data_IF_593953576069
#
_entry.id   IF_593953576069
#
_cell.length_a   1.000
_cell.length_b   1.000
_cell.length_c   1.000
_cell.angle_alpha   90.00
_cell.angle_beta   90.00
_cell.angle_gamma   90.00
#
_symmetry.space_group_name_H-M   'P 1'
#
loop_
_entity.id
_entity.type
_entity.pdbx_description
1 polymer ?
#
# COMPACT_ATOMS: atom_id res chain seq x y z
N UNK A 1 -8.32 -35.01 52.38
CA UNK A 1 -7.04 -34.78 51.32
C UNK A 1 -7.21 -35.51 50.04
N UNK A 2 -7.64 -35.21 48.98
CA UNK A 2 -6.85 -33.90 48.00
C UNK A 2 -7.20 -33.33 47.21
N UNK A 3 -7.09 -32.17 47.47
CA UNK A 3 -7.96 -31.07 45.97
C UNK A 3 -6.50 -31.17 44.74
N UNK A 4 -6.78 -31.69 43.72
CA UNK A 4 -6.12 -31.59 42.54
C UNK A 4 -6.83 -30.21 41.77
N UNK A 5 -6.00 -29.40 41.47
CA UNK A 5 -5.48 -27.91 41.16
C UNK A 5 -5.33 -28.05 39.40
N UNK A 6 -5.88 -27.46 38.85
CA UNK A 6 -6.32 -27.75 37.32
C UNK A 6 -5.47 -25.52 36.76
N UNK A 7 -4.29 -26.12 36.70
CA UNK A 7 -3.62 -24.74 36.38
C UNK A 7 -4.61 -24.16 35.11
N UNK A 8 -3.89 -22.90 34.85
CA UNK A 8 -4.71 -22.21 33.63
C UNK A 8 -4.09 -22.39 32.26
N UNK A 9 -4.75 -22.43 31.19
CA UNK A 9 -3.71 -22.78 29.90
C UNK A 9 -2.79 -21.84 29.56
N UNK A 10 -1.78 -22.56 29.33
CA UNK A 10 -0.46 -21.57 28.82
C UNK A 10 -0.66 -21.06 27.66
N UNK A 11 -0.69 -19.68 27.66
CA UNK A 11 -0.25 -18.73 26.50
C UNK A 11 0.09 -18.95 25.31
N UNK A 12 0.50 -19.94 24.79
CA UNK A 12 0.95 -20.50 23.56
C UNK A 12 0.00 -20.96 22.45
N UNK A 13 -1.01 -21.70 23.45
CA UNK A 13 -1.82 -22.29 22.59
C UNK A 13 -3.11 -21.38 22.24
N UNK A 14 -3.15 -19.91 22.72
CA UNK A 14 -4.01 -19.04 22.20
C UNK A 14 -2.86 -18.68 20.96
N UNK A 15 -1.94 -18.34 20.80
CA UNK A 15 -1.07 -18.05 19.39
C UNK A 15 -0.83 -19.27 18.33
N UNK A 16 -1.32 -20.50 18.44
CA UNK A 16 -1.43 -21.61 18.00
C UNK A 16 -2.60 -21.60 16.98
N UNK A 17 -3.65 -21.57 18.36
CA UNK A 17 -4.85 -21.66 17.84
C UNK A 17 -5.37 -20.40 16.66
N UNK A 18 -4.75 -19.16 16.54
CA UNK A 18 -4.83 -17.89 15.91
C UNK A 18 -4.00 -18.40 14.48
N UNK A 19 -2.80 -19.01 14.76
CA UNK A 19 -2.00 -19.61 13.54
C UNK A 19 -2.76 -20.59 12.53
N UNK A 20 -3.68 -21.29 12.31
CA UNK A 20 -4.70 -22.18 11.72
C UNK A 20 -6.10 -21.76 11.19
N UNK A 21 -5.91 -20.49 10.60
CA UNK A 21 -7.10 -19.90 9.88
C UNK A 21 -6.34 -19.30 8.91
N UNK A 22 -5.53 -19.95 7.59
CA UNK A 22 -5.20 -19.48 6.30
C UNK A 22 -6.22 -19.75 5.72
N UNK A 23 -7.60 -19.33 5.88
CA UNK A 23 -8.61 -19.37 4.72
C UNK A 23 -7.77 -18.19 4.11
N UNK A 24 -7.76 -18.81 2.56
CA UNK A 24 -6.93 -17.81 1.26
C UNK A 24 -7.52 -16.44 1.14
N UNK A 25 -6.11 -15.58 2.35
CA UNK A 25 -6.67 -14.07 1.80
C UNK A 25 -6.99 -14.32 0.16
N UNK A 26 -8.43 -13.55 0.51
CA UNK A 26 -9.00 -12.91 -0.70
C UNK A 26 -8.21 -11.47 -1.02
N UNK A 27 -7.32 -11.67 -2.38
CA UNK A 27 -6.61 -10.51 -2.86
C UNK A 27 -7.84 -9.47 -3.44
N UNK A 28 -7.88 -8.23 -2.95
CA UNK A 28 -8.80 -7.27 -3.02
C UNK A 28 -8.65 -6.81 -4.77
N UNK A 29 -9.53 -6.64 -5.29
CA UNK A 29 -9.65 -6.35 -7.02
C UNK A 29 -9.63 -4.82 -7.06
N UNK A 30 -8.29 -3.95 -7.65
CA UNK A 30 -8.25 -2.25 -7.34
C UNK A 30 -8.26 -1.99 -8.69
N UNK A 31 -8.41 -0.36 -9.12
CA UNK A 31 -7.92 0.35 -10.19
C UNK A 31 -7.18 1.09 -9.54
N UNK A 32 -6.09 2.18 -10.15
CA UNK A 32 -5.57 3.41 -9.66
C UNK A 32 -6.45 4.45 -10.46
N UNK A 33 -6.95 5.28 -9.55
CA UNK A 33 -7.92 6.23 -10.42
C UNK A 33 -7.44 7.73 -10.39
N UNK A 34 -6.62 7.71 -9.66
CA UNK A 34 -5.75 9.04 -9.68
C UNK A 34 -3.99 8.98 -9.48
N UNK A 35 -3.23 9.57 -9.93
CA UNK A 35 -1.97 9.42 -9.73
C UNK A 35 -1.15 11.19 -9.50
N UNK A 36 -0.39 11.71 -8.69
CA UNK A 36 0.32 12.79 -9.21
C UNK A 36 1.49 12.76 -9.53
N UNK A 37 2.10 12.05 -10.31
CA UNK A 37 2.73 11.65 -11.42
C UNK A 37 3.35 10.32 -11.55
N UNK A 38 3.88 10.02 -12.71
CA UNK A 38 4.65 9.11 -13.16
C UNK A 38 5.56 9.31 -14.11
N UNK A 39 6.74 8.00 -14.79
CA UNK A 39 7.42 8.08 -15.36
C UNK A 39 6.46 6.98 -16.69
N UNK A 40 6.31 7.68 -17.52
CA UNK A 40 6.15 6.87 -18.64
C UNK A 40 6.43 5.66 -19.31
N UNK A 41 7.63 4.66 -18.19
CA UNK A 41 8.07 3.49 -18.79
C UNK A 41 7.48 2.92 -17.84
N UNK A 42 6.95 3.69 -16.88
CA UNK A 42 6.75 2.58 -15.39
C UNK A 42 4.92 3.31 -14.91
N UNK A 43 3.78 3.12 -15.88
CA UNK A 43 3.23 4.37 -15.33
C UNK A 43 2.20 3.52 -13.96
N UNK A 44 0.96 3.70 -13.31
CA UNK A 44 0.53 3.66 -12.32
C UNK A 44 -0.51 2.20 -12.65
N UNK A 45 -0.63 2.47 -13.45
CA UNK A 45 -1.78 1.09 -14.51
C UNK A 45 -0.71 -0.15 -14.33
N UNK A 46 0.40 -0.36 -13.90
CA UNK A 46 1.48 -1.61 -14.14
C UNK A 46 1.50 -2.05 -12.62
N UNK A 47 0.55 -1.36 -11.61
CA UNK A 47 0.83 -1.61 -10.25
C UNK A 47 -0.29 -3.13 -10.17
N UNK A 48 -1.71 -2.60 -10.94
CA UNK A 48 -2.77 -3.70 -11.53
C UNK A 48 -2.31 -4.99 -11.49
N UNK A 49 -2.17 -6.14 -10.56
CA UNK A 49 -1.29 -7.20 -10.69
C UNK A 49 -2.96 -7.97 -11.62
N UNK A 50 -2.91 -8.63 -12.84
CA UNK A 50 -3.99 -9.52 -12.94
C UNK A 50 -4.21 -11.11 -12.58
N UNK A 51 -5.15 -11.31 -12.63
CA UNK A 51 -5.64 -12.38 -11.64
C UNK A 51 -4.85 -14.02 -11.89
N UNK A 52 -4.02 -14.09 -13.37
CA UNK A 52 -3.57 -15.03 -13.59
C UNK A 52 -2.08 -15.29 -13.38
N UNK A 53 -1.30 -14.23 -12.06
CA UNK A 53 -0.29 -13.93 -11.99
C UNK A 53 -0.46 -15.01 -10.29
N UNK A 54 0.39 -16.20 -10.09
CA UNK A 54 0.08 -16.90 -9.17
C UNK A 54 0.57 -15.84 -8.14
N UNK A 55 0.02 -16.93 -6.87
CA UNK A 55 -0.09 -15.85 -5.06
C UNK A 55 1.89 -15.83 -5.16
N UNK A 56 1.82 -14.46 -4.89
CA UNK A 56 3.36 -13.81 -4.56
C UNK A 56 4.18 -13.62 -5.88
N UNK A 57 3.67 -13.32 -6.96
CA UNK A 57 3.93 -12.78 -8.16
C UNK A 57 3.42 -11.33 -8.19
N UNK A 58 4.65 -10.16 -8.26
CA UNK A 58 4.22 -9.07 -8.97
C UNK A 58 4.55 -9.21 -10.17
N UNK A 59 3.95 -9.60 -10.87
CA UNK A 59 4.65 -9.71 -12.67
C UNK A 59 4.70 -8.34 -13.36
N UNK A 60 4.57 -6.97 -12.48
CA UNK A 60 4.31 -6.03 -13.36
C UNK A 60 5.50 -5.00 -13.29
N UNK A 61 6.09 -4.19 -13.81
CA UNK A 61 6.72 -3.39 -14.36
C UNK A 61 6.81 -2.14 -12.81
N UNK A 62 5.53 -2.30 -11.88
CA UNK A 62 5.25 -1.14 -10.88
C UNK A 62 5.05 -0.20 -11.41
N UNK A 63 4.87 1.03 -10.34
CA UNK A 63 4.61 2.52 -10.82
C UNK A 63 6.20 2.85 -10.39
N UNK A 64 6.48 3.82 -11.15
CA UNK A 64 7.40 4.73 -10.54
C UNK A 64 7.33 6.41 -10.85
N UNK A 65 7.32 7.25 -9.52
CA UNK A 65 7.25 8.83 -9.94
C UNK A 65 7.72 9.08 -11.28
N UNK A 66 7.18 10.48 -11.48
CA UNK A 66 7.95 11.33 -12.78
C UNK A 66 9.75 12.00 -11.54
N UNK A 67 10.78 12.18 -12.77
CA UNK A 67 12.04 12.24 -12.09
C UNK A 67 11.90 13.55 -11.31
N UNK A 68 12.19 13.91 -10.32
CA UNK A 68 12.56 15.29 -9.02
C UNK A 68 11.08 15.48 -8.71
N UNK A 69 10.53 14.43 -8.40
CA UNK A 69 9.15 15.05 -8.23
C UNK A 69 8.81 15.84 -6.69
N UNK A 70 7.61 16.49 -6.78
CA UNK A 70 7.62 17.24 -5.25
C UNK A 70 7.07 16.48 -4.32
N UNK A 71 7.37 16.15 -3.70
CA UNK A 71 6.49 15.38 -2.64
C UNK A 71 5.83 15.79 -1.72
N UNK A 72 4.40 14.85 -0.95
CA UNK A 72 4.46 13.32 -0.83
C UNK A 72 4.06 13.37 -2.61
N UNK A 73 3.86 12.32 -3.04
CA UNK A 73 3.57 11.83 -3.82
C UNK A 73 2.54 11.14 -3.69
N UNK A 74 1.00 11.11 -4.77
CA UNK A 74 0.24 10.41 -4.50
C UNK A 74 -0.63 9.38 -5.08
N UNK A 75 -0.99 8.20 -4.72
CA UNK A 75 -2.03 7.35 -5.68
C UNK A 75 -3.43 7.30 -5.22
N UNK A 76 -4.09 7.09 -5.48
CA UNK A 76 -5.51 6.78 -5.33
C UNK A 76 -6.13 5.84 -5.77
N UNK A 77 -6.12 4.92 -5.29
CA UNK A 77 -6.72 3.55 -5.40
C UNK A 77 -8.19 3.27 -5.31
N UNK A 78 -9.31 2.77 -5.90
CA UNK A 78 -10.34 2.32 -6.24
C UNK A 78 -10.40 0.73 -6.08
N UNK A 79 -11.42 0.30 -5.19
CA UNK A 79 -11.55 -0.55 -5.00
C UNK A 79 -12.88 -1.85 -5.53
N UNK A 80 -12.71 -2.38 -6.57
CA UNK A 80 -14.63 -2.82 -7.06
C UNK A 80 -15.14 -3.14 -6.50
N UNK A 81 -15.25 -3.09 -5.08
CA UNK A 81 -16.34 -2.85 -3.96
C UNK A 81 -16.04 -2.62 -3.02
N UNK A 82 -16.96 -1.97 -1.79
CA UNK A 82 -16.82 -1.82 -0.77
C UNK A 82 -16.16 -2.94 0.02
N UNK A 83 -15.05 -3.19 0.62
CA UNK A 83 -14.78 -4.41 1.09
C UNK A 83 -13.57 -3.51 2.41
N UNK A 84 -14.30 -5.01 3.69
CA UNK A 84 -13.36 -4.83 4.58
C UNK A 84 -11.99 -5.27 4.20
N UNK A 85 -10.75 -4.33 4.82
CA UNK A 85 -9.49 -4.31 4.41
C UNK A 85 -8.90 -5.13 5.78
N UNK A 86 -8.22 -6.50 5.86
CA UNK A 86 -7.82 -6.69 6.53
C UNK A 86 -5.78 -6.90 7.31
N UNK A 87 -5.39 -6.47 5.54
CA UNK A 87 -3.74 -6.38 5.05
C UNK A 87 -3.46 -5.51 4.23
N UNK A 88 -2.84 -4.50 4.26
CA UNK A 88 -2.26 -4.27 2.73
C UNK A 88 -0.66 -4.23 3.25
N UNK A 89 -0.38 -4.62 1.59
CA UNK A 89 1.15 -4.87 1.32
C UNK A 89 1.64 -4.08 0.21
N UNK A 90 2.42 -3.26 0.97
CA UNK A 90 3.78 -2.53 -0.16
C UNK A 90 4.69 -2.84 -0.41
N UNK A 91 5.18 -3.19 -1.60
CA UNK A 91 6.32 -3.79 -2.23
C UNK A 91 7.27 -2.48 -2.98
N UNK A 92 8.30 -2.20 -2.10
CA UNK A 92 8.97 -0.64 -2.59
C UNK A 92 10.46 -1.35 -3.40
N UNK A 93 10.68 -1.07 -4.44
CA UNK A 93 11.79 -1.48 -5.35
C UNK A 93 13.05 -0.85 -5.08
N UNK A 94 13.79 -1.76 -4.70
CA UNK A 94 15.36 -2.05 -4.12
C UNK A 94 15.90 -0.46 -4.18
N UNK A 95 16.11 0.45 -5.55
CA UNK A 95 16.18 1.87 -5.80
C UNK A 95 15.40 3.30 -5.65
N UNK A 96 14.13 2.68 -4.80
CA UNK A 96 13.11 3.61 -4.77
C UNK A 96 12.53 3.47 -3.43
N UNK A 97 12.62 3.33 -2.35
CA UNK A 97 12.26 3.01 -0.93
C UNK A 97 11.46 4.40 -0.48
N UNK A 98 10.36 4.63 -0.41
CA UNK A 98 10.23 5.77 0.12
C UNK A 98 10.28 5.55 1.91
N UNK A 99 10.51 6.96 2.37
CA UNK A 99 11.13 7.15 3.38
C UNK A 99 9.94 6.72 4.62
N UNK A 100 8.30 7.05 3.95
CA UNK A 100 7.59 7.22 5.25
C UNK A 100 6.39 7.13 4.18
N UNK A 101 5.29 5.89 4.22
CA UNK A 101 4.34 6.09 3.78
C UNK A 101 2.65 6.55 4.79
N UNK A 102 2.02 7.45 4.64
CA UNK A 102 1.14 7.59 4.73
C UNK A 102 -0.40 6.82 4.16
N UNK A 103 -1.41 6.52 4.86
CA UNK A 103 -2.81 5.71 4.63
C UNK A 103 -3.70 6.65 4.50
N UNK A 104 -4.72 6.45 4.00
CA UNK A 104 -5.94 7.24 4.32
C UNK A 104 -7.12 6.31 3.26
N UNK A 105 -8.12 6.13 3.79
CA UNK A 105 -9.53 5.44 3.10
C UNK A 105 -10.78 6.22 3.43
N UNK A 106 -11.48 5.88 2.13
CA UNK A 106 -13.32 6.48 2.55
C UNK A 106 -13.87 5.07 1.99
N UNK A 107 -15.15 5.32 2.21
CA UNK A 107 -16.07 4.54 1.74
C UNK A 107 -17.01 4.88 0.62
N UNK A 108 -17.21 6.40 0.41
CA UNK A 108 -17.64 7.56 -0.29
C UNK A 108 -16.20 7.79 -1.34
N UNK A 109 -17.07 7.54 -2.30
CA UNK A 109 -16.04 8.30 -4.01
C UNK A 109 -16.56 9.38 -4.35
N UNK A 110 -15.73 9.92 -5.16
CA UNK A 110 -15.77 11.34 -5.86
C UNK A 110 -17.28 11.62 -6.76
N UNK A 111 -17.89 12.65 -6.61
CA UNK A 111 -19.17 12.89 -7.73
C UNK A 111 -18.69 12.42 -8.89
N UNK A 112 -17.55 12.76 -9.41
CA UNK A 112 -17.64 12.40 -10.94
C UNK A 112 -16.47 11.87 -11.31
N UNK A 113 -15.75 11.12 -12.29
CA UNK A 113 -14.37 10.58 -12.41
C UNK A 113 -13.30 11.99 -12.21
N UNK A 114 -12.17 11.28 -12.43
CA UNK A 114 -11.63 12.19 -12.29
C UNK A 114 -10.78 12.54 -13.95
N UNK A 115 -10.78 13.75 -13.90
CA UNK A 115 -10.80 14.80 -15.51
C UNK A 115 -9.53 15.22 -15.52
N UNK A 116 -8.39 14.68 -16.06
CA UNK A 116 -7.02 16.04 -16.03
C UNK A 116 -7.24 17.15 -16.31
N UNK A 117 -8.25 16.80 -17.78
CA UNK A 117 -8.25 18.56 -18.60
C UNK A 117 -8.46 19.43 -17.86
N UNK A 118 -9.44 19.30 -17.16
CA UNK A 118 -10.42 20.22 -16.36
C UNK A 118 -9.47 20.28 -15.44
N UNK A 119 -9.05 19.24 -14.13
CA UNK A 119 -7.81 19.60 -12.74
C UNK A 119 -7.04 18.71 -12.91
N UNK A 120 -6.15 19.44 -13.87
CA UNK A 120 -4.62 18.64 -13.31
C UNK A 120 -3.83 18.69 -12.84
N UNK A 121 -4.36 19.48 -11.63
CA UNK A 121 -3.43 18.70 -10.09
C UNK A 121 -4.17 17.92 -9.64
N UNK A 122 -5.20 17.63 -10.11
CA UNK A 122 -6.17 16.53 -9.24
C UNK A 122 -7.24 17.08 -7.67
N UNK A 123 -6.71 18.50 -7.82
CA UNK A 123 -7.00 19.46 -6.06
C UNK A 123 -8.50 18.96 -5.93
N UNK A 124 -9.45 18.79 -6.80
CA UNK A 124 -10.80 19.02 -6.93
C UNK A 124 -10.86 17.88 -6.87
N UNK A 125 -10.59 16.92 -7.29
CA UNK A 125 -10.85 15.47 -7.01
C UNK A 125 -10.43 14.61 -5.94
N UNK A 126 -9.34 15.21 -5.47
CA UNK A 126 -9.07 14.47 -4.05
C UNK A 126 -9.59 15.19 -3.21
N UNK A 127 -9.98 16.36 -3.15
CA UNK A 127 -10.88 17.25 -2.31
C UNK A 127 -12.41 16.87 -2.26
N UNK A 128 -12.92 15.78 -3.24
CA UNK A 128 -14.05 15.36 -3.42
C UNK A 128 -14.72 14.14 -2.47
N UNK A 129 -13.22 13.21 -2.13
CA UNK A 129 -13.44 12.41 -1.73
C UNK A 129 -12.84 12.56 -0.14
N UNK A 130 -13.80 12.14 0.89
CA UNK A 130 -13.80 12.07 2.36
C UNK A 130 -13.43 11.52 3.37
N UNK A 131 -11.25 10.89 3.01
CA UNK A 131 -10.48 10.34 3.38
C UNK A 131 -10.84 10.80 4.57
N UNK A 132 -10.27 9.63 5.70
CA UNK A 132 -10.22 9.55 6.80
C UNK A 132 -8.69 8.46 7.34
N UNK A 133 -8.08 9.44 8.03
CA UNK A 133 -6.49 9.41 7.94
C UNK A 133 -6.57 7.70 8.76
N UNK A 134 -5.59 6.56 8.34
CA UNK A 134 -5.27 5.43 8.95
C UNK A 134 -4.29 5.13 10.21
N UNK A 135 -2.65 6.32 9.44
CA UNK A 135 -1.53 6.11 10.00
C UNK A 135 -0.39 6.45 9.05
N UNK A 136 0.50 5.89 9.47
CA UNK A 136 1.65 6.04 8.95
C UNK A 136 2.90 4.81 9.05
N UNK A 137 3.73 4.54 7.65
CA UNK A 137 4.53 3.54 8.21
C UNK A 137 5.71 4.11 7.52
N UNK A 138 7.17 3.93 8.71
CA UNK A 138 8.39 4.44 7.81
C UNK A 138 8.58 2.71 7.11
N UNK A 139 9.18 2.96 5.98
CA UNK A 139 10.07 1.76 5.43
C UNK A 139 11.39 1.86 5.73
N UNK A 140 12.26 0.67 5.42
CA UNK A 140 13.82 0.63 6.21
C UNK A 140 14.34 1.07 4.94
N UNK A 141 15.65 1.77 5.09
CA UNK A 141 16.65 1.66 4.01
C UNK A 141 17.52 0.14 3.89
N UNK A 142 17.61 0.19 2.57
CA UNK A 142 18.25 -1.51 2.02
C UNK A 142 19.80 -1.04 2.22
N UNK A 143 20.83 0.04 2.79
CA UNK A 143 22.14 0.54 2.58
C UNK A 143 22.93 -0.88 3.37
N UNK A 144 22.07 -1.61 3.91
CA UNK A 144 22.92 -2.73 4.56
C UNK A 144 23.11 -4.46 3.61
N UNK A 145 22.33 -4.31 2.70
CA UNK A 145 22.32 -4.85 1.30
C UNK A 145 23.34 -4.29 0.37
N UNK A 146 23.46 -2.77 0.24
CA UNK A 146 24.16 -2.25 -0.41
C UNK A 146 22.62 -2.52 -2.07
N UNK A 147 21.99 -1.76 -1.79
CA UNK A 147 20.66 -1.37 -2.50
C UNK A 147 20.33 -2.19 -3.19
N UNK A 148 20.32 -3.89 -2.50
CA UNK A 148 19.52 -4.97 -3.30
C UNK A 148 18.78 -5.68 -3.05
N UNK A 149 18.33 -5.35 -2.10
CA UNK A 149 17.21 -5.81 -1.23
C UNK A 149 15.50 -4.87 -1.23
N UNK A 150 14.64 -5.47 -1.92
CA UNK A 150 13.60 -4.97 -1.56
C UNK A 150 13.23 -4.67 -0.54
N UNK A 151 12.09 -3.70 -0.28
CA UNK A 151 11.58 -3.78 1.12
C UNK A 151 9.83 -4.11 0.79
N UNK A 152 9.76 -4.91 1.97
CA UNK A 152 8.33 -5.49 1.96
C UNK A 152 7.78 -5.20 3.24
N UNK A 153 6.64 -4.04 3.16
CA UNK A 153 6.19 -3.44 4.19
C UNK A 153 4.62 -4.26 4.73
N UNK A 154 4.31 -4.90 5.77
CA UNK A 154 2.89 -5.32 5.64
C UNK A 154 2.48 -4.71 7.08
N UNK A 155 1.01 -4.32 6.94
CA UNK A 155 0.47 -3.71 7.90
C UNK A 155 -0.93 -4.22 7.93
N UNK A 156 -1.36 -4.44 9.17
CA UNK A 156 -2.83 -4.95 9.42
C UNK A 156 -3.44 -4.29 10.01
N UNK A 157 -4.74 -4.07 8.89
CA UNK A 157 -5.85 -2.89 9.07
C UNK A 157 -7.04 -3.80 9.63
N UNK A 158 -7.83 -3.10 10.27
CA UNK A 158 -9.51 -3.65 10.34
C UNK A 158 -10.26 -2.35 9.56
N UNK A 159 -10.51 -2.08 8.65
CA UNK A 159 -10.93 -0.93 7.90
C UNK A 159 -12.08 -1.15 6.94
N UNK A 160 -13.17 -0.47 6.59
CA UNK A 160 -13.93 -0.57 5.71
C UNK A 160 -13.72 0.58 4.87
N UNK A 161 -13.62 0.25 3.13
CA UNK A 161 -13.12 1.04 2.39
C UNK A 161 -13.32 0.59 1.12
N UNK A 162 -13.87 1.98 0.45
CA UNK A 162 -13.82 1.85 -1.22
C UNK A 162 -12.50 2.40 -2.15
N UNK A 163 -12.19 3.49 -1.39
CA UNK A 163 -11.00 4.17 -1.75
C UNK A 163 -9.88 3.96 -0.73
N UNK A 164 -8.71 4.26 -1.48
CA UNK A 164 -7.97 4.27 -0.48
C UNK A 164 -6.79 5.30 -0.90
N UNK A 165 -6.16 6.26 -0.48
CA UNK A 165 -5.14 6.93 -0.41
C UNK A 165 -3.78 6.77 -0.33
N UNK A 166 -2.86 6.87 -0.84
CA UNK A 166 -1.18 6.23 -0.31
C UNK A 166 -0.50 7.79 -0.97
N UNK A 167 -0.08 8.27 0.07
CA UNK A 167 0.71 9.47 0.22
C UNK A 167 2.18 8.97 0.09
N UNK A 168 3.32 9.01 -0.52
CA UNK A 168 4.93 8.54 -0.75
C UNK A 168 5.50 10.15 -0.15
N UNK A 169 6.59 9.49 0.60
CA UNK A 169 7.28 10.71 1.12
C UNK A 169 8.51 10.70 0.27
N UNK A 170 9.53 11.73 0.11
CA UNK A 170 11.17 11.10 -0.57
C UNK A 170 11.76 9.72 -0.34
N UNK A 171 12.48 9.34 -1.22
CA UNK A 171 12.94 8.13 -0.96
C UNK A 171 14.28 8.53 -0.11
N UNK A 172 14.73 6.90 0.47
CA UNK A 172 16.15 7.08 1.13
C UNK A 172 16.87 7.41 0.00
N UNK A 173 18.07 7.80 0.79
CA UNK A 173 19.46 8.59 -0.85
C UNK A 173 19.85 7.03 -0.98
N UNK A 174 19.63 6.39 -2.40
CA UNK A 174 20.25 5.84 -3.08
C UNK A 174 21.07 6.55 -4.39
N UNK A 175 22.68 5.69 -4.73
CA UNK A 175 22.89 6.15 -5.43
C UNK A 175 22.61 5.65 -7.19
N UNK A 176 21.53 4.66 -7.00
CA UNK A 176 21.27 4.23 -8.05
C UNK A 176 20.05 5.05 -8.55
N UNK A 177 19.47 5.98 -7.73
CA UNK A 177 18.61 6.57 -7.53
C UNK A 177 18.98 8.16 -7.57
N UNK A 178 19.48 8.55 -8.18
CA UNK A 178 19.63 9.80 -8.96
C UNK A 178 18.67 10.94 -9.07
N UNK A 179 17.61 10.57 -9.47
CA UNK A 179 16.34 11.30 -9.83
C UNK A 179 15.28 11.91 -8.65
N UNK A 180 16.05 10.80 -7.21
CA UNK A 180 15.18 10.84 -6.23
C UNK A 180 13.11 10.44 -6.61
N UNK A 181 12.69 9.22 -7.43
CA UNK A 181 12.05 8.42 -7.21
C UNK A 181 11.47 7.86 -6.09
N UNK A 182 10.02 7.90 -6.07
CA UNK A 182 9.55 6.83 -5.57
C UNK A 182 8.90 5.87 -5.98
#
# INVERSE_FOLDING_TARGET
>A
MTTSDAGPPTSAAASAEMAKKSSGALRLRYEVVYVSSEDGAHPASALVVPETTGVGMTSGQGWISKRFPTYPQILILELERRSIINQMQFLSHQSAISTKLELYVSVEGPRTPYDPVQDPDGCDFIQSIPFRRLGYLSLDSNEKSQWLARELKSVFVDCEARFIQIKLHKCHVNTLNLQSQV
#
